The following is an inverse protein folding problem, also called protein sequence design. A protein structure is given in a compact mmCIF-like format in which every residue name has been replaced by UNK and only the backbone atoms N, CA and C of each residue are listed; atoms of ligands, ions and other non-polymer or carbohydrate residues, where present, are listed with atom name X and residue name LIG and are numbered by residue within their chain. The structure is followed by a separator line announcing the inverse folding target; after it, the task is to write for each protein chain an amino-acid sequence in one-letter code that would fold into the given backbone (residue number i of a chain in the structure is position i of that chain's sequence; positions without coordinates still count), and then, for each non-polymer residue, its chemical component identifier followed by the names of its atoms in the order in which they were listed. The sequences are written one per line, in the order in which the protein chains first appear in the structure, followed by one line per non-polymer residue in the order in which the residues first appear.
data_IF_116719165658
#
_entry.id   IF_116719165658
#
_cell.length_a   1.000
_cell.length_b   1.000
_cell.length_c   1.000
_cell.angle_alpha   90.00
_cell.angle_beta   90.00
_cell.angle_gamma   90.00
#
_symmetry.space_group_name_H-M   'P 1'
#
loop_
_entity.id
_entity.type
_entity.pdbx_description
1 polymer ?
#
# COMPACT_ATOMS: atom_id res chain seq x y z
N UNK A 1 55.28 -8.60 34.25
CA UNK A 1 55.09 -7.40 33.76
C UNK A 1 54.09 -7.62 32.05
N UNK A 2 53.96 -8.79 31.32
CA UNK A 2 53.23 -9.34 30.55
C UNK A 2 52.05 -9.42 30.82
N UNK A 3 51.50 -9.63 31.74
CA UNK A 3 50.39 -9.98 32.39
C UNK A 3 49.41 -8.29 32.25
N UNK A 4 49.58 -7.36 32.62
CA UNK A 4 49.20 -6.46 32.99
C UNK A 4 49.18 -5.89 31.77
N UNK A 5 50.16 -6.02 30.42
CA UNK A 5 50.37 -5.52 29.47
C UNK A 5 49.18 -6.10 28.77
N UNK A 6 48.77 -7.01 28.99
CA UNK A 6 47.58 -8.04 27.93
C UNK A 6 46.39 -7.49 28.19
N UNK A 7 46.38 -7.15 29.70
CA UNK A 7 44.85 -6.89 30.80
C UNK A 7 44.47 -5.81 30.10
N UNK A 8 45.53 -4.60 30.06
CA UNK A 8 45.50 -3.01 29.15
C UNK A 8 44.97 -3.23 27.91
N UNK A 9 45.60 -4.17 27.28
CA UNK A 9 45.22 -4.28 25.98
C UNK A 9 43.89 -4.74 25.86
N UNK A 10 43.04 -5.84 26.53
CA UNK A 10 42.04 -6.67 26.68
C UNK A 10 40.84 -5.62 26.98
N UNK A 11 41.38 -4.72 27.76
CA UNK A 11 40.28 -3.10 28.00
C UNK A 11 40.02 -2.03 27.24
N UNK A 12 41.77 -1.85 26.48
CA UNK A 12 41.06 -1.08 25.31
C UNK A 12 40.31 -1.67 24.46
N UNK A 13 40.65 -2.98 23.69
CA UNK A 13 39.79 -3.97 23.20
C UNK A 13 38.11 -3.47 23.57
N UNK A 14 37.90 -3.95 24.71
CA UNK A 14 36.74 -3.89 25.38
C UNK A 14 36.14 -2.90 25.22
N UNK A 15 36.44 -1.53 25.39
CA UNK A 15 36.20 0.11 25.17
C UNK A 15 36.15 0.25 23.69
N UNK A 16 36.94 0.05 23.03
CA UNK A 16 36.73 0.50 21.38
C UNK A 16 35.60 -0.52 20.92
N UNK A 17 35.62 -1.84 21.42
CA UNK A 17 34.29 -2.68 20.92
C UNK A 17 32.85 -2.22 21.28
N UNK A 18 33.10 -2.12 22.83
CA UNK A 18 31.78 -1.39 23.22
C UNK A 18 31.02 -0.06 22.50
N UNK A 19 32.24 0.86 22.75
CA UNK A 19 32.02 2.28 21.77
C UNK A 19 31.29 1.93 20.54
N UNK A 20 32.22 1.34 19.59
CA UNK A 20 31.85 0.66 18.17
C UNK A 20 30.55 0.44 18.23
N UNK A 21 30.16 -0.54 18.75
CA UNK A 21 28.90 -1.06 19.49
C UNK A 21 28.07 -0.13 19.07
N UNK A 22 27.84 0.52 20.27
CA UNK A 22 27.15 2.17 21.12
C UNK A 22 27.23 2.86 19.82
N UNK A 23 27.71 2.86 18.82
CA UNK A 23 27.82 4.33 17.86
C UNK A 23 26.98 3.06 16.28
N UNK A 24 27.27 2.10 16.38
CA UNK A 24 26.58 0.97 15.32
C UNK A 24 24.98 1.17 15.64
N UNK A 25 24.62 0.91 16.63
CA UNK A 25 23.15 0.76 17.61
C UNK A 25 22.89 2.24 17.14
N UNK A 26 23.31 3.59 17.74
CA UNK A 26 22.99 4.85 17.56
C UNK A 26 22.39 5.26 15.69
N UNK A 27 23.65 4.84 15.12
CA UNK A 27 23.58 4.96 13.61
C UNK A 27 22.50 4.73 12.98
N UNK A 28 22.30 3.39 13.06
CA UNK A 28 20.76 2.40 12.74
C UNK A 28 19.61 3.12 13.07
N UNK A 29 19.46 3.79 14.36
CA UNK A 29 17.98 3.92 15.02
C UNK A 29 17.87 5.37 14.37
N UNK A 30 18.63 5.86 13.89
CA UNK A 30 19.01 7.59 13.23
C UNK A 30 18.49 7.23 11.92
N UNK A 31 18.73 6.29 11.52
CA UNK A 31 18.53 5.93 9.85
C UNK A 31 17.14 5.58 9.98
N UNK A 32 16.71 4.52 10.69
CA UNK A 32 15.37 4.21 10.81
C UNK A 32 14.24 5.67 10.69
N UNK A 33 14.90 6.16 11.67
CA UNK A 33 14.14 7.51 12.02
C UNK A 33 13.88 8.69 10.88
N UNK A 34 15.16 8.41 10.19
CA UNK A 34 14.91 9.09 9.00
C UNK A 34 14.19 9.05 7.95
N UNK A 35 14.40 7.15 7.46
CA UNK A 35 13.47 6.66 6.76
C UNK A 35 12.08 6.69 7.20
N UNK A 36 11.96 6.73 7.89
CA UNK A 36 10.26 6.75 9.04
C UNK A 36 9.71 7.79 7.82
N UNK A 37 10.38 8.84 8.78
CA UNK A 37 9.77 10.73 7.83
C UNK A 37 9.86 10.78 5.91
N UNK A 38 10.72 10.18 5.78
CA UNK A 38 11.36 9.98 4.79
C UNK A 38 9.82 9.22 3.73
N UNK A 39 9.75 8.06 4.36
CA UNK A 39 8.47 7.23 4.36
C UNK A 39 6.92 8.04 3.97
N UNK A 40 7.04 8.91 4.74
CA UNK A 40 5.76 10.12 4.88
C UNK A 40 5.56 11.43 3.91
N UNK A 41 6.68 11.71 3.80
CA UNK A 41 7.01 13.11 2.95
C UNK A 41 7.60 12.78 1.90
N UNK A 42 8.01 11.80 1.30
CA UNK A 42 8.44 11.69 -0.12
C UNK A 42 7.36 10.77 -1.00
N UNK A 43 6.23 11.03 -2.39
CA UNK A 43 5.74 10.70 -2.96
C UNK A 43 6.46 9.65 -3.72
N UNK A 44 7.93 9.45 -3.97
CA UNK A 44 8.42 8.68 -5.32
C UNK A 44 8.33 7.19 -4.69
N UNK A 45 8.30 6.51 -5.80
CA UNK A 45 8.45 5.20 -5.42
C UNK A 45 9.77 4.14 -5.26
N UNK A 46 10.43 4.29 -4.61
CA UNK A 46 11.37 3.76 -4.07
C UNK A 46 11.55 2.29 -3.85
N UNK A 47 12.32 1.48 -4.91
CA UNK A 47 12.63 0.23 -4.64
C UNK A 47 13.95 -0.35 -4.47
N UNK A 48 14.11 -1.50 -3.39
CA UNK A 48 15.56 -1.69 -3.02
C UNK A 48 16.18 -2.86 -4.27
N UNK A 49 17.65 -2.68 -4.75
CA UNK A 49 18.05 -3.16 -5.60
C UNK A 49 18.12 -4.13 -5.72
N UNK A 50 17.14 -5.04 -5.11
CA UNK A 50 17.76 -6.89 -5.50
C UNK A 50 16.36 -7.15 -5.15
N UNK A 51 14.90 -6.48 -5.69
CA UNK A 51 13.76 -6.75 -5.55
C UNK A 51 13.44 -7.97 -6.54
N UNK A 52 14.38 -7.18 -7.83
CA UNK A 52 13.97 -8.34 -9.16
C UNK A 52 14.78 -9.90 -8.82
N UNK A 53 15.56 -9.71 -8.08
CA UNK A 53 16.04 -11.11 -7.56
C UNK A 53 14.97 -11.91 -6.81
N UNK A 54 14.99 -13.38 -7.41
CA UNK A 54 13.61 -14.34 -6.73
C UNK A 54 14.26 -14.66 -5.66
N UNK A 55 15.02 -15.11 -4.90
CA UNK A 55 15.57 -15.84 -3.80
C UNK A 55 15.96 -14.44 -2.50
N UNK A 56 16.12 -13.66 -2.75
CA UNK A 56 16.26 -12.32 -2.50
C UNK A 56 15.41 -12.09 -1.84
N UNK A 57 14.08 -11.77 -2.65
CA UNK A 57 12.91 -11.28 -2.28
C UNK A 57 11.77 -12.43 -1.25
N UNK A 58 12.33 -13.97 -1.66
CA UNK A 58 11.26 -14.75 -0.90
C UNK A 58 12.48 -14.91 0.73
N UNK A 59 13.29 -14.89 0.29
CA UNK A 59 14.25 -14.79 1.56
C UNK A 59 13.95 -13.71 2.64
N UNK A 60 13.99 -12.11 1.83
CA UNK A 60 13.37 -11.22 2.54
C UNK A 60 11.88 -11.45 3.12
N UNK A 61 11.13 -12.10 2.53
CA UNK A 61 9.78 -11.60 2.92
C UNK A 61 9.48 -12.90 3.59
N UNK A 62 10.00 -14.15 3.70
CA UNK A 62 9.90 -15.32 4.84
C UNK A 62 10.43 -14.83 6.19
N UNK A 63 11.63 -14.44 6.02
CA UNK A 63 12.28 -13.73 7.73
C UNK A 63 11.99 -12.53 8.09
N UNK A 64 11.45 -11.34 7.53
CA UNK A 64 10.16 -10.23 7.79
C UNK A 64 9.11 -10.80 8.67
N UNK A 65 8.59 -12.01 7.97
CA UNK A 65 6.82 -12.46 8.29
C UNK A 65 7.33 -13.43 10.02
N UNK A 66 8.16 -14.19 9.57
CA UNK A 66 8.70 -14.71 10.85
C UNK A 66 9.31 -13.94 12.33
N UNK A 67 10.21 -12.84 11.94
CA UNK A 67 10.50 -11.59 12.64
C UNK A 67 9.62 -10.90 13.18
N UNK A 68 8.37 -10.42 12.50
CA UNK A 68 7.35 -9.64 13.17
C UNK A 68 6.55 -10.68 13.81
N UNK A 69 6.00 -11.96 13.40
CA UNK A 69 5.15 -12.99 13.74
C UNK A 69 6.17 -13.09 15.32
N UNK A 70 7.47 -13.37 15.83
CA UNK A 70 7.87 -13.10 16.76
C UNK A 70 8.00 -12.01 17.71
N UNK A 71 7.99 -11.00 17.35
CA UNK A 71 7.46 -9.29 17.66
C UNK A 71 5.57 -9.67 18.38
N UNK A 72 5.19 -10.42 17.94
CA UNK A 72 3.69 -10.62 18.47
C UNK A 72 2.82 -10.01 17.33
N UNK A 73 2.82 -10.02 16.22
CA UNK A 73 1.83 -9.38 15.07
C UNK A 73 0.78 -10.55 14.52
N UNK A 74 -0.44 -10.48 14.50
CA UNK A 74 -0.61 -11.40 14.29
C UNK A 74 -0.59 -12.20 12.75
N UNK A 75 -0.82 -13.99 12.28
CA UNK A 75 -0.66 -14.27 11.16
C UNK A 75 -1.49 -13.55 10.42
N UNK A 76 -2.73 -13.46 10.70
CA UNK A 76 -3.93 -12.74 9.57
C UNK A 76 -3.87 -11.91 9.21
N UNK A 77 -2.65 -10.41 10.14
CA UNK A 77 -2.55 -9.13 9.81
C UNK A 77 -1.12 -9.02 8.68
N UNK A 78 -0.19 -9.77 8.99
CA UNK A 78 0.83 -10.35 8.12
C UNK A 78 0.65 -11.09 6.83
N UNK A 79 -0.38 -11.75 6.78
CA UNK A 79 -1.46 -12.61 5.60
C UNK A 79 -1.42 -10.97 4.69
N UNK A 80 -2.55 -10.41 5.07
CA UNK A 80 -2.94 -9.71 4.68
C UNK A 80 -2.19 -8.39 4.11
N UNK A 81 -1.15 -8.23 4.80
CA UNK A 81 -0.01 -7.34 4.44
C UNK A 81 0.94 -7.32 3.64
N UNK A 82 1.02 -8.49 3.28
CA UNK A 82 2.15 -9.80 1.71
C UNK A 82 1.05 -9.68 0.90
N UNK A 83 0.00 -10.02 1.33
CA UNK A 83 -1.33 -10.21 0.00
C UNK A 83 -1.40 -9.08 -0.95
N UNK A 84 -1.43 -8.00 -0.06
CA UNK A 84 -1.47 -6.32 -0.35
C UNK A 84 -0.50 -5.85 -1.15
N UNK A 85 -0.93 -6.48 -2.89
CA UNK A 85 0.54 -5.78 -3.52
C UNK A 85 1.02 -4.36 -3.23
N UNK A 86 0.08 -3.51 -3.33
CA UNK A 86 0.21 -1.86 -3.16
C UNK A 86 0.22 -1.74 -1.95
N UNK A 87 0.11 -2.41 -0.68
CA UNK A 87 0.96 -1.90 0.54
C UNK A 87 1.82 -1.93 1.22
N UNK A 88 2.08 -3.54 0.30
CA UNK A 88 3.62 -4.51 0.26
C UNK A 88 4.83 -3.47 -0.29
N UNK A 89 4.18 -2.88 -1.37
CA UNK A 89 5.23 -1.99 -2.29
C UNK A 89 5.64 -0.70 -2.38
N UNK A 90 4.26 -0.17 -1.30
CA UNK A 90 4.43 1.61 -0.88
C UNK A 90 5.11 1.60 -0.09
N UNK A 91 4.79 0.95 1.16
CA UNK A 91 5.25 1.19 2.56
C UNK A 91 6.36 0.25 2.63
N UNK A 92 6.36 -1.56 2.85
CA UNK A 92 7.71 -2.23 2.82
C UNK A 92 8.72 -2.18 1.81
N UNK A 93 8.23 -2.30 0.58
CA UNK A 93 9.16 -2.08 -0.31
C UNK A 93 9.97 -1.01 -0.68
N UNK A 94 9.22 0.67 -0.04
CA UNK A 94 9.82 1.90 -0.22
C UNK A 94 11.20 2.36 1.06
N UNK A 95 10.12 1.55 2.38
CA UNK A 95 11.25 1.52 3.42
C UNK A 95 12.17 1.16 3.29
N UNK A 96 12.45 0.00 3.21
CA UNK A 96 13.34 -0.93 2.37
C UNK A 96 14.32 -0.57 1.69
N UNK A 97 13.78 0.18 0.59
CA UNK A 97 14.68 1.18 -0.53
C UNK A 97 15.12 2.13 0.16
N UNK A 98 14.46 2.88 1.15
CA UNK A 98 14.87 3.79 1.96
C UNK A 98 16.28 3.58 2.84
N UNK A 99 16.07 2.36 3.72
CA UNK A 99 16.99 2.21 4.38
C UNK A 99 18.77 1.69 3.72
N UNK A 100 18.34 1.23 2.32
CA UNK A 100 19.28 0.46 1.43
C UNK A 100 20.04 1.70 0.71
N UNK A 101 19.22 2.74 0.96
CA UNK A 101 20.15 4.18 0.30
C UNK A 101 21.23 4.67 1.17
N UNK A 102 20.55 4.47 2.47
CA UNK A 102 21.43 4.93 3.71
C UNK A 102 22.28 3.64 4.04
N UNK A 103 22.65 2.43 3.21
CA UNK A 103 23.51 1.55 3.32
C UNK A 103 23.74 0.85 4.41
N UNK A 104 22.18 0.46 4.87
CA UNK A 104 21.78 -0.85 5.81
C UNK A 104 21.86 -2.01 5.27
N UNK A 105 22.33 -2.73 5.87
CA UNK A 105 22.59 -4.55 5.44
C UNK A 105 21.66 -5.07 5.24
N UNK A 106 21.41 -5.88 3.95
CA UNK A 106 20.35 -7.10 4.13
C UNK A 106 19.74 -7.50 5.42
N UNK A 107 20.51 -7.76 6.48
CA UNK A 107 19.68 -8.28 7.76
C UNK A 107 19.51 -7.13 8.41
N UNK A 108 20.10 -5.97 8.34
CA UNK A 108 19.08 -5.06 9.04
C UNK A 108 18.28 -4.69 8.36
N UNK A 109 17.71 -4.45 7.06
CA UNK A 109 17.07 -4.43 6.61
C UNK A 109 15.05 -5.56 6.77
N UNK A 110 15.89 -6.88 6.86
CA UNK A 110 14.75 -7.27 7.31
C UNK A 110 14.43 -6.98 8.70
N UNK A 111 15.57 -6.59 9.87
CA UNK A 111 14.90 -6.45 11.19
C UNK A 111 14.02 -5.15 10.76
N UNK A 112 15.09 -4.24 10.73
CA UNK A 112 14.03 -2.64 10.88
C UNK A 112 12.50 -2.88 10.19
N UNK A 113 12.56 -3.73 9.20
CA UNK A 113 11.36 -4.13 8.16
C UNK A 113 10.05 -4.35 9.21
N UNK A 114 10.71 -5.41 9.91
CA UNK A 114 10.06 -6.15 11.24
C UNK A 114 9.50 -5.18 12.35
N UNK A 115 10.37 -4.65 12.75
CA UNK A 115 9.86 -3.43 13.31
C UNK A 115 8.97 -2.01 13.13
N UNK A 116 9.36 -1.84 11.89
CA UNK A 116 8.03 -1.08 11.85
C UNK A 116 6.92 -2.27 11.66
N UNK A 117 6.39 -3.16 11.27
CA UNK A 117 5.29 -3.64 10.60
C UNK A 117 4.68 -3.95 12.12
N UNK A 118 5.49 -4.51 13.27
CA UNK A 118 4.98 -4.46 14.40
C UNK A 118 4.52 -2.93 15.37
N UNK A 119 5.12 -1.87 14.64
CA UNK A 119 5.37 -0.34 15.29
C UNK A 119 3.70 -0.37 14.92
N UNK A 120 3.50 -0.43 13.26
CA UNK A 120 2.19 -0.16 12.41
C UNK A 120 0.80 -1.11 13.22
N UNK A 121 0.89 -2.53 13.67
CA UNK A 121 -0.03 -2.94 14.37
C UNK A 121 -0.07 -2.22 15.47
N UNK A 122 0.63 -2.01 16.52
CA UNK A 122 0.37 -1.39 18.03
C UNK A 122 -0.46 -0.16 17.44
N UNK A 123 -0.09 0.76 16.24
CA UNK A 123 -0.60 1.86 15.86
C UNK A 123 -1.96 1.72 15.72
N UNK A 124 -2.12 0.43 14.89
CA UNK A 124 -3.65 0.69 14.72
C UNK A 124 -3.54 0.99 12.87
N UNK A 125 -2.39 0.30 12.49
CA UNK A 125 -2.69 0.90 10.98
C UNK A 125 -3.58 -0.05 10.23
N UNK A 126 -4.39 0.31 9.84
CA UNK A 126 -5.11 -0.42 8.70
C UNK A 126 -4.63 -1.04 7.36
N UNK A 127 -4.64 -2.10 7.14
CA UNK A 127 -3.82 -2.60 5.67
C UNK A 127 -5.36 -2.56 4.96
N UNK A 128 -5.10 -1.87 3.53
CA UNK A 128 -5.61 -2.51 2.21
C UNK A 128 -5.25 -4.26 2.56
N UNK A 129 -6.77 -5.18 2.73
CA UNK A 129 -7.98 -4.56 2.89
C UNK A 129 -8.27 -5.55 3.90
N UNK A 130 -8.54 -4.52 5.08
CA UNK A 130 -9.47 -4.19 6.37
C UNK A 130 -10.17 -3.16 6.56
N UNK A 131 -10.19 -2.17 5.52
CA UNK A 131 -11.49 -0.84 5.53
C UNK A 131 -13.07 -1.44 5.93
N UNK A 132 -13.03 -1.40 7.29
CA UNK A 132 -14.42 -1.99 7.55
C UNK A 132 -15.76 -1.38 6.82
N UNK A 133 -15.42 -0.45 5.94
CA UNK A 133 -16.27 0.62 5.32
C UNK A 133 -16.23 -0.25 3.75
N UNK A 134 -15.27 -0.68 3.20
CA UNK A 134 -14.74 -1.71 2.02
C UNK A 134 -15.92 -2.66 2.00
N UNK A 135 -15.28 -3.41 2.95
CA UNK A 135 -16.08 -4.86 3.27
C UNK A 135 -17.68 -4.56 3.54
N UNK A 136 -17.66 -3.28 4.50
CA UNK A 136 -19.61 -3.54 4.23
C UNK A 136 -19.88 -3.07 2.68
N UNK A 137 -18.71 -1.91 1.91
CA UNK A 137 -19.24 -1.87 1.01
C UNK A 137 -19.60 -3.67 -0.56
N UNK A 138 -18.58 -3.89 -0.51
CA UNK A 138 -18.44 -5.64 -1.02
C UNK A 138 -19.84 -6.20 -0.59
N UNK A 139 -19.72 -6.41 0.86
CA UNK A 139 -21.18 -7.16 1.17
C UNK A 139 -22.35 -6.63 0.60
N UNK A 140 -22.32 -5.57 0.62
CA UNK A 140 -23.94 -4.94 -0.37
C UNK A 140 -24.14 -5.28 -1.59
N UNK A 141 -22.49 -4.83 -2.29
CA UNK A 141 -22.70 -4.79 -3.55
C UNK A 141 -22.79 -6.44 -3.64
N UNK A 142 -22.37 -7.62 -3.30
CA UNK A 142 -22.87 -9.04 -3.40
C UNK A 142 -24.30 -9.32 -3.24
N UNK A 143 -24.98 -8.40 -2.73
CA UNK A 143 -26.57 -8.65 -2.39
C UNK A 143 -27.13 -8.05 -4.15
N UNK A 144 -26.56 -7.21 -4.82
CA UNK A 144 -27.15 -6.07 -6.12
C UNK A 144 -26.58 -6.95 -7.54
N UNK A 145 -25.53 -7.88 -7.29
CA UNK A 145 -24.77 -8.29 -8.55
C UNK A 145 -25.05 -9.52 -8.93
N UNK A 146 -25.35 -9.53 -9.56
CA UNK A 146 -26.17 -10.91 -10.62
C UNK A 146 -24.87 -11.65 -11.63
N UNK A 147 -24.45 -11.04 -12.05
CA UNK A 147 -23.90 -11.27 -13.31
C UNK A 147 -22.58 -11.04 -13.62
N UNK A 148 -21.58 -11.11 -14.80
CA UNK A 148 -20.41 -10.34 -15.16
C UNK A 148 -20.57 -8.67 -15.62
N UNK A 149 -21.97 -8.59 -16.35
CA UNK A 149 -22.03 -7.47 -16.85
C UNK A 149 -22.57 -6.09 -16.14
N UNK A 150 -23.33 -6.53 -15.09
CA UNK A 150 -24.06 -5.55 -13.97
C UNK A 150 -22.38 -5.29 -13.42
N UNK A 151 -21.65 -6.28 -12.96
CA UNK A 151 -20.52 -5.94 -12.13
C UNK A 151 -19.63 -4.95 -13.12
N UNK A 152 -19.88 -5.20 -14.61
CA UNK A 152 -18.29 -4.22 -15.84
C UNK A 152 -19.46 -3.10 -15.08
N UNK A 153 -20.65 -2.73 -15.17
CA UNK A 153 -21.45 -1.60 -15.52
C UNK A 153 -21.18 -0.66 -14.30
N UNK A 154 -21.43 -1.27 -13.00
CA UNK A 154 -21.24 -0.77 -11.77
C UNK A 154 -19.34 -0.63 -11.35
N UNK A 155 -18.69 -1.27 -11.95
CA UNK A 155 -17.13 -0.36 -11.98
C UNK A 155 -16.62 0.28 -12.95
N UNK A 156 -16.96 0.43 -13.90
CA UNK A 156 -17.17 1.26 -14.84
C UNK A 156 -17.81 2.70 -14.27
N UNK A 157 -19.25 2.73 -13.55
CA UNK A 157 -19.35 3.58 -13.03
C UNK A 157 -18.52 4.18 -12.11
N UNK A 158 -18.19 3.86 -10.59
CA UNK A 158 -16.90 3.70 -9.66
C UNK A 158 -15.87 4.66 -10.63
N UNK A 159 -15.50 4.08 -11.28
CA UNK A 159 -14.04 4.44 -11.85
C UNK A 159 -14.11 6.20 -12.36
N UNK A 160 -15.21 6.07 -13.12
CA UNK A 160 -15.73 7.50 -13.53
C UNK A 160 -16.66 8.61 -12.72
N UNK A 161 -17.15 7.77 -11.65
CA UNK A 161 -17.23 9.03 -10.55
C UNK A 161 -15.99 9.03 -9.92
N UNK A 162 -14.81 8.49 -9.57
CA UNK A 162 -13.74 8.55 -8.82
C UNK A 162 -12.72 9.41 -9.44
N UNK A 163 -12.59 9.47 -10.94
CA UNK A 163 -11.96 10.90 -12.27
C UNK A 163 -13.00 11.46 -11.60
N UNK A 164 -14.33 12.01 -11.90
CA UNK A 164 -14.36 13.10 -11.57
C UNK A 164 -14.57 13.71 -10.71
N UNK A 165 -14.03 13.25 -9.20
CA UNK A 165 -14.12 13.55 -8.18
C UNK A 165 -12.45 14.31 -8.22
N UNK A 166 -11.48 13.54 -8.67
CA UNK A 166 -10.29 14.29 -8.83
C UNK A 166 -10.42 15.34 -10.08
N UNK A 167 -10.96 15.13 -10.85
CA UNK A 167 -11.14 16.87 -11.88
C UNK A 167 -11.84 17.97 -11.40
N UNK A 168 -12.53 17.48 -10.17
CA UNK A 168 -12.89 18.94 -9.26
C UNK A 168 -11.74 18.95 -8.16
N UNK A 169 -10.83 18.02 -8.28
CA UNK A 169 -9.90 18.22 -6.88
C UNK A 169 -8.48 19.36 -7.82
N UNK A 170 -8.51 18.69 -8.71
CA UNK A 170 -7.99 18.79 -10.06
C UNK A 170 -8.02 20.92 -10.46
N UNK A 171 -9.19 21.06 -10.85
CA UNK A 171 -9.82 22.51 -11.07
C UNK A 171 -9.42 23.44 -9.87
N UNK A 172 -10.16 22.78 -8.39
CA UNK A 172 -9.58 23.64 -7.21
C UNK A 172 -8.01 23.83 -7.13
N UNK A 173 -6.97 23.14 -7.24
CA UNK A 173 -5.66 22.89 -7.08
C UNK A 173 -4.84 22.90 -7.96
N UNK A 174 -3.97 24.10 -8.50
CA UNK A 174 -3.27 24.40 -9.44
C UNK A 174 -1.93 23.38 -9.36
N UNK A 175 -1.85 22.44 -8.41
CA UNK A 175 -0.88 22.17 -8.17
C UNK A 175 -0.84 20.37 -8.56
N UNK A 176 -2.25 19.83 -8.56
CA UNK A 176 -2.56 18.69 -8.61
C UNK A 176 -2.12 17.74 -9.71
N UNK A 177 -1.83 16.76 -9.70
CA UNK A 177 -0.96 15.44 -10.58
C UNK A 177 -2.22 15.18 -11.16
N UNK A 178 -1.78 14.26 -12.50
CA UNK A 178 -2.95 13.74 -13.39
C UNK A 178 -2.74 12.35 -12.59
N UNK A 179 -4.76 12.12 -12.59
CA UNK A 179 -5.50 10.47 -12.04
C UNK A 179 -4.44 9.69 -12.31
N UNK A 180 -3.81 9.35 -13.42
CA UNK A 180 -2.77 8.10 -13.60
C UNK A 180 -1.81 8.52 -13.06
N UNK A 181 -1.09 9.43 -12.44
CA UNK A 181 0.04 9.59 -11.36
C UNK A 181 -0.41 9.46 -10.18
N UNK A 182 -1.24 9.78 -9.71
CA UNK A 182 -1.80 9.90 -8.75
C UNK A 182 -2.59 8.60 -7.98
N UNK A 183 -3.09 8.04 -8.83
CA UNK A 183 -4.10 6.70 -8.49
C UNK A 183 -3.38 5.68 -9.66
N UNK A 184 -2.54 5.92 -10.42
CA UNK A 184 -2.51 4.67 -11.54
C UNK A 184 -2.06 3.66 -10.76
N UNK A 185 -1.41 3.57 -9.24
CA UNK A 185 -0.76 2.23 -8.86
C UNK A 185 -1.34 1.97 -8.26
N UNK A 186 -2.80 2.43 -7.52
CA UNK A 186 -4.14 1.32 -7.08
C UNK A 186 -4.78 0.90 -8.24
N UNK A 187 -4.62 0.60 -9.41
CA UNK A 187 -5.15 0.57 -10.03
C UNK A 187 -4.32 -0.99 -10.74
N UNK A 188 -4.64 -1.71 -10.50
CA UNK A 188 -4.23 -3.56 -11.07
C UNK A 188 -3.86 -3.22 -12.80
N UNK A 189 -2.76 -4.19 -13.15
CA UNK A 189 -2.96 -4.46 -14.67
C UNK A 189 -4.05 -4.53 -15.62
N UNK A 190 -4.92 -5.56 -14.48
CA UNK A 190 -6.69 -6.08 -15.15
C UNK A 190 -7.08 -4.71 -15.24
N UNK A 191 -7.40 -4.02 -14.10
CA UNK A 191 -8.29 -2.78 -13.65
C UNK A 191 -7.63 -1.55 -14.77
N UNK A 192 -6.67 -1.88 -14.85
CA UNK A 192 -6.33 -0.70 -15.66
C UNK A 192 -6.59 -1.37 -17.68
N UNK A 193 -6.47 -2.34 -17.75
CA UNK A 193 -6.62 -2.90 -19.65
C UNK A 193 -8.45 -2.60 -19.57
N UNK A 194 -9.23 -2.72 -18.35
CA UNK A 194 -10.62 -2.78 -18.11
C UNK A 194 -10.89 -1.15 -18.75
N UNK A 195 -10.19 -0.30 -17.62
CA UNK A 195 -10.43 0.88 -17.94
C UNK A 195 -9.75 2.03 -18.86
N UNK A 196 -8.75 1.15 -19.82
CA UNK A 196 -8.54 1.79 -21.09
C UNK A 196 -9.42 1.99 -21.96
N UNK A 197 -10.60 0.67 -22.34
CA UNK A 197 -11.06 0.86 -23.12
C UNK A 197 -12.82 1.62 -22.76
N UNK A 198 -13.00 2.26 -21.33
CA UNK A 198 -13.23 3.14 -20.86
C UNK A 198 -13.28 4.87 -21.49
N UNK A 199 -13.86 5.24 -22.74
CA UNK A 199 -14.10 6.30 -23.20
C UNK A 199 -14.32 7.58 -21.71
N UNK A 200 -13.11 7.95 -21.58
CA UNK A 200 -13.86 9.20 -19.93
C UNK A 200 -14.41 10.23 -20.52
N UNK A 201 -14.18 10.75 -21.54
CA UNK A 201 -14.56 12.06 -22.66
C UNK A 201 -16.23 12.20 -23.13
N UNK A 202 -16.60 10.91 -22.98
CA UNK A 202 -17.55 9.75 -23.42
C UNK A 202 -18.23 9.27 -22.74
N UNK A 203 -18.07 9.22 -21.37
CA UNK A 203 -18.62 8.52 -20.57
C UNK A 203 -20.12 8.34 -20.64
N UNK A 204 -20.33 9.50 -20.36
CA UNK A 204 -22.19 9.86 -20.88
C UNK A 204 -22.80 8.84 -22.15
N UNK A 205 -22.26 8.52 -23.23
CA UNK A 205 -23.03 8.07 -23.78
C UNK A 205 -22.20 6.37 -24.15
N UNK A 206 -21.50 5.86 -23.52
CA UNK A 206 -21.05 4.48 -23.05
C UNK A 206 -21.66 3.92 -22.01
N UNK A 207 -22.40 5.25 -21.09
CA UNK A 207 -23.43 4.89 -20.42
C UNK A 207 -24.99 4.60 -21.09
N UNK A 208 -25.73 5.82 -21.80
CA UNK A 208 -26.48 6.11 -22.09
C UNK A 208 -27.06 4.71 -23.28
N UNK A 209 -25.66 4.60 -24.20
CA UNK A 209 -25.84 2.94 -25.36
C UNK A 209 -25.90 1.60 -24.22
N UNK A 210 -25.55 1.81 -23.32
CA UNK A 210 -25.54 0.71 -22.69
C UNK A 210 -26.48 0.68 -21.62
N UNK A 211 -26.95 1.43 -21.15
CA UNK A 211 -28.01 1.37 -19.57
C UNK A 211 -29.67 1.38 -19.39
N UNK A 212 -29.90 1.12 -21.02
CA UNK A 212 -31.60 0.62 -21.34
C UNK A 212 -31.79 -0.52 -20.65
N UNK A 213 -30.47 -1.51 -19.93
CA UNK A 213 -31.38 -3.03 -19.77
C UNK A 213 -31.03 -3.43 -18.28
N UNK A 214 -30.19 -2.30 -17.46
CA UNK A 214 -29.83 -3.05 -16.27
C UNK A 214 -30.92 -3.66 -15.20
N UNK A 215 -30.98 -4.38 -13.98
CA UNK A 215 -31.41 -4.70 -13.02
C UNK A 215 -30.48 -3.31 -11.57
N UNK A 216 -29.58 -3.58 -11.76
CA UNK A 216 -28.84 -2.70 -11.10
C UNK A 216 -29.15 -1.16 -10.82
N UNK A 217 -30.03 -0.18 -9.77
CA UNK A 217 -29.40 0.91 -9.38
C UNK A 217 -27.94 1.80 -9.10
N UNK A 218 -27.47 2.23 -9.88
CA UNK A 218 -25.85 2.83 -9.88
C UNK A 218 -25.83 3.65 -8.90
N UNK A 219 -27.14 4.65 -9.15
CA UNK A 219 -27.13 6.07 -8.22
C UNK A 219 -27.38 5.90 -6.72
N UNK A 220 -27.85 4.48 -6.73
CA UNK A 220 -28.08 4.00 -5.00
C UNK A 220 -26.68 3.33 -4.63
N UNK A 221 -26.26 2.91 -5.59
CA UNK A 221 -24.54 2.15 -4.89
C UNK A 221 -23.74 3.36 -4.94
N UNK A 222 -24.00 4.34 -5.89
CA UNK A 222 -22.74 5.64 -5.16
C UNK A 222 -23.21 6.28 -4.45
N UNK A 223 -23.96 6.61 -3.98
CA UNK A 223 -24.83 7.35 -2.50
C UNK A 223 -24.38 6.11 -1.34
N UNK A 224 -24.39 5.10 -1.56
CA UNK A 224 -24.11 3.49 -0.58
C UNK A 224 -22.54 4.09 -0.38
N UNK A 225 -22.54 4.18 -1.09
CA UNK A 225 -20.33 4.42 -0.93
C UNK A 225 -20.15 5.56 -0.52
N UNK A 226 -20.42 6.66 -1.07
CA UNK A 226 -20.57 8.00 -0.72
C UNK A 226 -20.70 8.25 1.11
N UNK A 227 -21.63 7.22 1.62
CA UNK A 227 -22.00 7.94 2.89
C UNK A 227 -20.57 7.38 3.73
N UNK A 228 -19.78 6.52 3.64
CA UNK A 228 -19.03 6.36 4.10
C UNK A 228 -17.97 7.13 4.18
N UNK A 229 -17.44 8.38 3.59
CA UNK A 229 -16.37 8.95 3.19
C UNK A 229 -16.31 9.88 4.22
N UNK A 230 -16.87 10.27 5.16
CA UNK A 230 -16.79 11.19 6.31
C UNK A 230 -16.49 12.50 5.85
N UNK A 231 -17.01 12.95 4.39
CA UNK A 231 -17.65 14.62 3.65
C UNK A 231 -15.92 14.41 3.27
N UNK A 232 -15.39 13.92 3.06
CA UNK A 232 -14.14 14.27 2.52
C UNK A 232 -13.77 13.30 1.00
N UNK A 233 -13.89 14.53 0.16
CA UNK A 233 -13.51 13.90 -1.22
C UNK A 233 -12.59 12.95 -1.34
N UNK A 234 -11.36 13.01 -0.98
CA UNK A 234 -10.55 12.15 -1.13
C UNK A 234 -10.83 10.53 -0.49
N UNK A 235 -11.59 10.31 0.44
CA UNK A 235 -11.72 9.21 0.92
C UNK A 235 -13.14 8.41 0.24
N UNK A 236 -14.17 9.04 -0.42
CA UNK A 236 -15.06 8.35 -1.21
C UNK A 236 -14.24 8.22 -2.90
N UNK A 237 -13.23 9.29 -3.09
CA UNK A 237 -12.78 8.91 -4.35
C UNK A 237 -11.53 7.40 -3.95
N UNK A 238 -11.39 7.31 -2.85
CA UNK A 238 -10.61 5.98 -2.82
C UNK A 238 -11.07 4.92 -2.59
N UNK A 239 -12.67 5.36 -1.91
CA UNK A 239 -13.51 3.89 -1.69
C UNK A 239 -13.87 3.20 -3.02
N UNK A 240 -14.27 4.45 -4.21
CA UNK A 240 -15.31 4.39 -5.10
C UNK A 240 -13.69 3.17 -6.07
N UNK A 241 -12.89 3.83 -6.06
CA UNK A 241 -11.31 3.40 -6.96
C UNK A 241 -11.41 1.60 -6.23
N UNK A 242 -11.12 1.99 -4.65
CA UNK A 242 -10.91 -0.17 -4.71
C UNK A 242 -11.85 -0.70 -5.12
N UNK A 243 -13.35 0.07 -4.80
CA UNK A 243 -14.57 -1.34 -4.80
C UNK A 243 -14.99 -1.44 -6.45
N UNK A 244 -13.93 -0.63 -7.55
CA UNK A 244 -14.21 -0.64 -8.71
C UNK A 244 -13.43 -2.05 -8.81
N UNK A 245 -11.85 -1.94 -8.48
CA UNK A 245 -10.94 -2.79 -8.99
C UNK A 245 -11.46 -4.08 -8.09
N UNK A 246 -11.61 -4.18 -7.05
CA UNK A 246 -12.14 -5.55 -6.32
C UNK A 246 -13.07 -5.98 -7.50
N UNK A 247 -14.35 -5.49 -7.64
CA UNK A 247 -15.16 -6.06 -8.94
C UNK A 247 -14.54 -6.80 -9.73
N UNK A 248 -13.51 -5.95 -10.72
CA UNK A 248 -12.88 -6.35 -11.72
C UNK A 248 -12.35 -7.37 -11.75
N UNK A 249 -11.43 -7.65 -10.44
CA UNK A 249 -10.39 -9.50 -10.17
C UNK A 249 -11.66 -10.45 -9.81
N UNK A 250 -12.26 -10.37 -8.81
CA UNK A 250 -13.52 -10.93 -8.43
C UNK A 250 -14.25 -11.37 -9.45
N UNK A 251 -14.53 -10.79 -10.83
CA UNK A 251 -15.57 -11.08 -11.46
C UNK A 251 -14.32 -11.20 -13.48
N UNK A 252 -13.62 -11.23 -13.07
CA UNK A 252 -12.73 -11.30 -13.77
C UNK A 252 -12.80 -10.81 -15.33
N UNK A 253 -13.27 -9.43 -15.29
CA UNK A 253 -13.73 -8.67 -16.16
C UNK A 253 -12.98 -8.16 -17.14
N UNK A 254 -11.87 -8.58 -17.95
CA UNK A 254 -10.87 -8.42 -18.76
C UNK A 254 -11.51 -7.97 -20.62
#
# INVERSE_FOLDING_TARGET
MEIIGLLFLAWVGYVIFGGYNKAKTRRYYAVIARAKRELTETKDLYRPTWINNDDKRNEFIGVVRTLSYKQGVPVSYLDELFRSEEFSRVVIMKFTALLEKNNLSFTSQKTAVSELIRDMWKDGVEMPPSNTNLQTIINFLDTKIFNSFDASVIAARLYLDANFIHAVDMFNNPNAVLFEEKYGHTISSEAKAFFDKIDVTNGSQYMELNYQTHSVNLTEISRYISSFSNNKPSDELLLKLMTAEHLIEKWKLS
#
